data_IF_788532821992
#
_entry.id   IF_788532821992
#
_cell.length_a   1.000
_cell.length_b   1.000
_cell.length_c   1.000
_cell.angle_alpha   90.00
_cell.angle_beta   90.00
_cell.angle_gamma   90.00
#
_symmetry.space_group_name_H-M   'P 1'
#
loop_
_entity.id
_entity.type
_entity.pdbx_description
1 polymer ?
#
# COMPACT_ATOMS: atom_id res chain seq x y z
N UNK A 1 -17.54 -16.24 -27.04
CA UNK A 1 -17.21 -14.89 -26.98
C UNK A 1 -17.23 -14.81 -25.56
N UNK A 2 -17.73 -15.37 -24.38
CA UNK A 2 -17.22 -14.57 -22.81
C UNK A 2 -15.93 -15.66 -22.43
N UNK A 3 -15.62 -16.83 -22.66
CA UNK A 3 -14.69 -17.74 -22.74
C UNK A 3 -13.42 -16.54 -23.01
N UNK A 4 -13.03 -16.40 -24.15
CA UNK A 4 -11.98 -15.73 -24.97
C UNK A 4 -11.44 -14.46 -23.91
N UNK A 5 -12.81 -13.50 -23.28
CA UNK A 5 -12.70 -12.48 -22.62
C UNK A 5 -11.96 -12.68 -21.14
N UNK A 6 -12.88 -13.97 -20.60
CA UNK A 6 -12.19 -14.43 -19.24
C UNK A 6 -10.76 -14.63 -19.40
N UNK A 7 -10.05 -15.51 -20.70
CA UNK A 7 -8.80 -15.83 -20.86
C UNK A 7 -7.91 -14.77 -20.87
N UNK A 8 -8.51 -13.87 -21.33
CA UNK A 8 -7.31 -12.80 -21.85
C UNK A 8 -7.07 -11.97 -20.64
N UNK A 9 -8.25 -12.03 -19.65
CA UNK A 9 -8.30 -11.18 -18.47
C UNK A 9 -7.59 -12.27 -17.39
N UNK A 10 -7.53 -13.41 -17.47
CA UNK A 10 -6.54 -14.00 -16.39
C UNK A 10 -4.94 -13.97 -16.57
N UNK A 11 -4.87 -13.97 -18.20
CA UNK A 11 -3.52 -13.75 -18.72
C UNK A 11 -2.85 -12.45 -18.64
N UNK A 12 -3.74 -11.15 -18.72
CA UNK A 12 -3.32 -10.24 -18.03
C UNK A 12 -2.95 -10.07 -16.71
N UNK A 13 -3.86 -10.58 -15.70
CA UNK A 13 -3.75 -10.50 -14.00
C UNK A 13 -2.16 -11.10 -13.71
N UNK A 14 -2.55 -12.14 -14.76
CA UNK A 14 -1.12 -13.13 -14.54
C UNK A 14 0.08 -12.56 -14.85
N UNK A 15 0.42 -11.65 -16.09
CA UNK A 15 1.50 -11.34 -16.28
C UNK A 15 1.69 -9.61 -15.71
N UNK A 16 0.58 -8.93 -15.28
CA UNK A 16 0.62 -7.61 -13.98
C UNK A 16 1.36 -8.34 -12.67
N UNK A 17 1.03 -9.62 -12.19
CA UNK A 17 1.36 -10.17 -10.99
C UNK A 17 2.93 -10.49 -11.37
N UNK A 18 3.12 -11.15 -12.47
CA UNK A 18 4.75 -11.70 -12.65
C UNK A 18 5.74 -10.58 -12.70
N UNK A 19 5.33 -9.27 -13.11
CA UNK A 19 5.79 -8.00 -13.19
C UNK A 19 5.72 -7.50 -12.13
N UNK A 20 5.40 -7.48 -10.97
CA UNK A 20 5.32 -6.64 -10.22
C UNK A 20 6.84 -6.10 -8.90
N UNK A 21 7.22 -5.62 -9.30
CA UNK A 21 9.07 -5.17 -8.31
C UNK A 21 8.64 -4.96 -7.34
N UNK A 22 7.52 -5.40 -6.57
CA UNK A 22 7.37 -6.20 -5.35
C UNK A 22 8.26 -7.19 -4.65
N UNK A 23 7.60 -7.87 -5.79
CA UNK A 23 8.26 -9.24 -5.68
C UNK A 23 9.65 -9.72 -4.98
N UNK A 24 10.34 -8.31 -5.56
CA UNK A 24 11.73 -8.42 -5.25
C UNK A 24 12.12 -8.07 -4.00
N UNK A 25 10.70 -7.47 -3.00
CA UNK A 25 11.39 -7.55 -1.92
C UNK A 25 10.81 -8.86 -0.59
N UNK A 26 9.80 -9.94 -1.33
CA UNK A 26 9.14 -11.16 -0.75
C UNK A 26 10.24 -12.33 -1.48
N UNK A 27 10.30 -13.23 -0.28
CA UNK A 27 10.60 -14.56 -1.11
C UNK A 27 9.75 -15.58 -1.83
N UNK A 28 10.20 -15.59 -3.45
CA UNK A 28 9.38 -16.12 -4.40
C UNK A 28 8.37 -15.74 -4.50
N UNK A 29 7.59 -14.80 -4.12
CA UNK A 29 6.30 -14.62 -4.57
C UNK A 29 5.16 -14.40 -3.45
N UNK A 30 5.96 -14.63 -1.97
CA UNK A 30 5.04 -14.66 -1.33
C UNK A 30 5.11 -13.45 -0.62
N UNK A 31 3.41 -13.02 0.34
CA UNK A 31 3.33 -11.87 1.00
C UNK A 31 4.70 -10.92 1.79
N UNK A 32 4.83 -9.88 1.28
CA UNK A 32 5.98 -9.08 2.21
C UNK A 32 5.29 -8.99 3.55
N UNK A 33 4.20 -8.86 3.91
CA UNK A 33 3.47 -8.92 5.03
C UNK A 33 2.58 -9.71 5.62
N UNK A 34 2.41 -10.85 6.69
CA UNK A 34 1.65 -11.40 7.19
C UNK A 34 0.34 -10.71 7.84
N UNK A 35 -0.73 -11.75 8.08
CA UNK A 35 -1.63 -11.19 8.71
C UNK A 35 -1.24 -10.83 10.21
N UNK A 36 -2.15 -9.48 10.59
CA UNK A 36 -1.56 -8.93 12.39
C UNK A 36 -0.16 -7.68 11.90
N UNK A 37 0.61 -8.17 11.08
CA UNK A 37 1.91 -7.31 10.67
C UNK A 37 1.84 -6.08 9.99
N UNK A 38 2.59 -4.77 10.47
CA UNK A 38 2.59 -3.55 10.20
C UNK A 38 3.41 -3.23 8.87
N UNK A 39 3.18 -2.23 8.01
CA UNK A 39 4.02 -2.04 7.17
C UNK A 39 3.88 -0.63 6.77
N UNK A 40 5.38 0.59 6.96
CA UNK A 40 4.90 1.77 6.77
C UNK A 40 5.90 2.11 5.56
N UNK A 41 5.00 3.12 4.61
CA UNK A 41 6.05 4.09 3.40
C UNK A 41 6.40 5.53 4.06
N UNK A 42 7.47 5.71 4.22
CA UNK A 42 8.21 6.89 4.49
C UNK A 42 8.19 7.83 2.94
N UNK A 43 8.07 8.85 3.56
CA UNK A 43 8.36 9.84 2.46
C UNK A 43 7.92 11.12 2.72
N UNK A 44 8.79 12.18 2.16
CA UNK A 44 8.19 13.94 2.07
C UNK A 44 7.03 14.02 1.18
N UNK A 45 6.14 14.99 1.40
CA UNK A 45 5.30 15.37 0.63
C UNK A 45 5.39 15.82 -0.41
N UNK A 46 4.87 14.57 -1.70
CA UNK A 46 4.51 14.95 -2.86
C UNK A 46 5.41 14.05 -3.32
N UNK A 47 6.59 13.06 -3.20
CA UNK A 47 7.20 11.75 -3.57
C UNK A 47 6.52 10.62 -3.60
N UNK A 48 5.28 10.62 -3.86
CA UNK A 48 4.26 9.21 -4.23
C UNK A 48 4.01 8.31 -3.30
N UNK A 49 3.78 8.51 -1.77
CA UNK A 49 3.47 7.79 -0.62
C UNK A 49 2.25 6.62 -1.42
N UNK A 50 1.26 7.44 -1.68
CA UNK A 50 -0.36 7.62 -1.86
C UNK A 50 0.01 6.66 -3.16
N UNK A 51 0.48 7.17 -4.63
CA UNK A 51 0.44 6.27 -5.53
C UNK A 51 1.18 4.49 -5.32
N UNK A 52 2.62 4.49 -4.14
CA UNK A 52 3.02 3.18 -3.85
C UNK A 52 2.11 2.59 -3.56
N UNK A 53 1.38 2.93 -2.28
CA UNK A 53 0.34 2.19 -1.33
C UNK A 53 -0.81 1.63 -2.66
N UNK A 54 -1.59 2.44 -3.41
CA UNK A 54 -2.07 2.32 -4.38
C UNK A 54 -1.58 0.83 -5.30
N UNK A 55 -0.44 1.16 -5.81
CA UNK A 55 -0.17 0.00 -6.38
C UNK A 55 0.35 -1.38 -5.34
N UNK A 56 0.37 -1.20 -4.19
CA UNK A 56 0.52 -2.41 -3.08
C UNK A 56 -0.99 -2.81 -3.21
N UNK A 57 -1.96 -2.00 -3.41
CA UNK A 57 -3.46 -2.57 -3.45
C UNK A 57 -3.50 -3.08 -4.80
N UNK A 58 -3.50 -2.69 -5.87
CA UNK A 58 -3.66 -2.99 -6.81
C UNK A 58 -3.15 -4.48 -7.40
N UNK A 59 -2.29 -4.43 -6.60
CA UNK A 59 -1.25 -5.72 -7.12
C UNK A 59 -1.80 -6.78 -5.98
N UNK A 60 -2.82 -6.51 -4.68
CA UNK A 60 -3.53 -7.50 -4.05
C UNK A 60 -5.01 -7.87 -4.57
N UNK A 61 -5.52 -7.19 -5.12
CA UNK A 61 -6.78 -6.49 -5.87
C UNK A 61 -6.32 -7.97 -7.21
N UNK A 62 -5.21 -7.96 -7.94
CA UNK A 62 -5.17 -8.24 -9.05
C UNK A 62 -5.04 -10.46 -8.34
N UNK A 63 -5.00 -10.40 -7.35
CA UNK A 63 -4.31 -11.88 -6.34
C UNK A 63 -5.72 -11.86 -5.90
N UNK A 64 -7.10 -11.31 -6.06
CA UNK A 64 -8.45 -11.58 -5.95
C UNK A 64 -8.46 -11.22 -4.19
N UNK A 65 -7.08 -10.42 -3.31
CA UNK A 65 -7.54 -9.88 -2.10
C UNK A 65 -8.60 -8.86 -1.96
N UNK A 66 -8.94 -8.59 -0.80
CA UNK A 66 -10.12 -7.52 -0.80
C UNK A 66 -9.43 -6.65 -0.10
N UNK A 67 -9.36 -5.49 -0.35
CA UNK A 67 -8.06 -4.26 0.12
C UNK A 67 -9.40 -2.62 0.39
N UNK A 68 -9.03 -2.93 1.80
CA UNK A 68 -10.01 -1.27 1.89
C UNK A 68 -8.84 -0.43 2.71
N UNK A 69 -9.18 0.82 1.48
CA UNK A 69 -8.37 1.81 1.96
C UNK A 69 -8.90 2.82 2.11
N UNK A 70 -8.58 3.31 3.92
CA UNK A 70 -8.87 4.59 4.45
C UNK A 70 -7.97 5.69 4.52
N UNK A 71 -8.60 6.88 3.99
CA UNK A 71 -7.86 7.80 3.82
C UNK A 71 -7.93 8.88 5.07
N UNK A 72 -7.19 9.55 5.44
CA UNK A 72 -7.61 10.43 6.54
C UNK A 72 -7.64 12.13 6.00
N UNK A 73 -6.77 12.29 4.57
CA UNK A 73 -6.75 13.68 3.72
C UNK A 73 -7.02 13.49 2.53
N UNK A 74 -7.87 12.61 1.77
CA UNK A 74 -8.44 12.97 0.71
C UNK A 74 -9.98 11.95 0.70
N UNK A 75 -10.80 12.94 -0.63
CA UNK A 75 -12.01 12.34 -0.40
C UNK A 75 -11.72 11.02 -1.20
N UNK A 76 -12.99 10.07 -1.31
CA UNK A 76 -12.56 9.44 -1.93
C UNK A 76 -12.80 8.86 -3.61
N UNK A 77 -13.25 10.48 -4.07
CA UNK A 77 -13.18 10.70 -5.41
C UNK A 77 -11.95 10.78 -5.55
N UNK A 78 -11.23 11.67 -4.85
CA UNK A 78 -9.30 11.89 -5.39
C UNK A 78 -8.48 10.57 -5.00
N UNK A 79 -9.09 9.39 -4.23
CA UNK A 79 -8.24 8.07 -4.13
C UNK A 79 -8.76 7.32 -5.08
N UNK A 80 -10.17 7.46 -5.31
CA UNK A 80 -10.47 6.57 -6.94
C UNK A 80 -9.83 7.29 -7.92
N UNK A 81 -9.14 8.13 -8.31
CA UNK A 81 -8.90 8.68 -9.35
C UNK A 81 -7.33 8.30 -9.45
N UNK A 82 -6.39 8.19 -8.49
CA UNK A 82 -5.32 7.11 -8.15
C UNK A 82 -5.40 5.85 -8.67
N UNK A 83 -6.46 5.08 -8.28
CA UNK A 83 -6.37 3.53 -8.85
C UNK A 83 -6.60 3.70 -10.36
N UNK A 84 -7.55 4.41 -10.78
CA UNK A 84 -7.92 4.66 -12.42
C UNK A 84 -6.64 4.74 -13.11
N UNK A 85 -5.95 5.86 -12.58
CA UNK A 85 -4.91 6.44 -13.17
C UNK A 85 -3.86 5.33 -13.16
N UNK A 86 -3.44 4.58 -12.17
CA UNK A 86 -2.27 3.72 -11.85
C UNK A 86 -2.39 2.75 -12.82
N UNK A 87 -3.69 2.26 -12.48
CA UNK A 87 -4.35 1.00 -13.39
C UNK A 87 -3.88 1.01 -15.19
N UNK A 88 -4.17 2.33 -15.49
CA UNK A 88 -4.09 2.88 -16.81
C UNK A 88 -2.73 2.74 -16.97
N UNK A 89 -1.52 3.72 -16.28
CA UNK A 89 -0.63 3.04 -16.61
C UNK A 89 0.15 1.93 -16.30
N UNK A 90 -0.02 1.02 -15.80
CA UNK A 90 0.20 -0.22 -15.60
C UNK A 90 0.25 -0.80 -16.64
N UNK A 91 -1.51 -0.78 -17.07
CA UNK A 91 -1.55 -1.16 -18.83
C UNK A 91 -0.74 -1.01 -19.99
N UNK A 92 -1.06 0.47 -19.61
CA UNK A 92 0.07 1.02 -21.07
C UNK A 92 1.53 0.29 -21.18
N UNK A 93 2.03 0.61 -19.72
CA UNK A 93 3.52 0.12 -19.80
C UNK A 93 3.47 -1.60 -19.77
N UNK A 94 2.30 -2.66 -19.55
CA UNK A 94 2.10 -3.71 -20.16
C UNK A 94 1.56 -3.63 -21.40
N UNK A 95 2.17 -3.06 -22.44
CA UNK A 95 1.23 -3.04 -23.71
C UNK A 95 0.15 -3.86 -24.21
N UNK A 96 -0.90 -3.32 -23.15
CA UNK A 96 -2.21 -3.57 -22.88
C UNK A 96 -3.60 -3.03 -23.81
N UNK A 97 -3.82 -3.16 -24.96
CA UNK A 97 -4.55 -1.93 -25.97
C UNK A 97 -6.57 -2.65 -25.35
N UNK A 98 -6.34 -3.74 -24.95
CA UNK A 98 -7.91 -4.24 -24.51
C UNK A 98 -8.45 -4.42 -22.66
N UNK A 99 -8.83 -3.20 -21.88
CA UNK A 99 -8.79 -3.29 -20.76
C UNK A 99 -10.08 -2.80 -20.66
N UNK A 100 -11.09 -2.76 -21.34
CA UNK A 100 -12.62 -2.67 -21.17
C UNK A 100 -13.26 -3.80 -20.35
N UNK A 101 -13.50 -3.24 -19.05
CA UNK A 101 -13.99 -4.06 -17.96
C UNK A 101 -13.13 -4.69 -16.59
N UNK A 102 -11.62 -4.60 -17.15
CA UNK A 102 -10.47 -5.22 -16.35
C UNK A 102 -10.94 -4.24 -15.22
N UNK A 103 -10.56 -3.08 -14.98
CA UNK A 103 -10.92 -2.18 -14.09
C UNK A 103 -11.96 -2.56 -12.82
N UNK A 104 -13.10 -2.62 -14.01
CA UNK A 104 -14.71 -2.96 -13.22
C UNK A 104 -14.89 -4.53 -12.45
N UNK A 105 -13.97 -5.02 -13.30
CA UNK A 105 -13.96 -6.27 -11.99
C UNK A 105 -12.88 -6.58 -11.18
N UNK A 106 -11.79 -5.33 -10.71
CA UNK A 106 -11.30 -5.24 -9.81
C UNK A 106 -11.98 -4.47 -8.77
N UNK A 107 -13.19 -3.75 -8.99
CA UNK A 107 -13.37 -2.53 -8.22
C UNK A 107 -14.33 -3.20 -6.78
N UNK A 108 -14.82 -4.38 -7.01
CA UNK A 108 -15.45 -5.39 -5.94
C UNK A 108 -14.16 -5.67 -4.71
N UNK A 109 -13.40 -5.73 -5.25
CA UNK A 109 -12.14 -6.34 -4.45
C UNK A 109 -11.48 -5.25 -3.72
N UNK A 110 -12.53 -3.56 -3.11
CA UNK A 110 -11.57 -2.46 -3.01
C UNK A 110 -12.72 -2.06 -2.37
N UNK A 111 -12.59 -1.31 -1.17
CA UNK A 111 -13.43 -0.82 -0.45
C UNK A 111 -12.49 0.66 0.14
N UNK A 112 -12.95 1.62 -0.07
CA UNK A 112 -12.68 2.91 0.11
C UNK A 112 -13.77 3.71 1.12
N UNK A 113 -12.64 3.92 2.49
CA UNK A 113 -13.08 4.91 3.63
C UNK A 113 -12.68 5.84 4.13
N UNK A 114 -13.11 6.95 4.45
CA UNK A 114 -12.63 8.53 4.82
C UNK A 114 -13.21 8.84 6.12
N UNK A 115 -12.14 8.85 6.65
CA UNK A 115 -12.54 9.70 7.94
C UNK A 115 -11.81 11.27 8.11
N UNK A 116 -11.82 12.34 8.65
CA UNK A 116 -11.73 13.28 9.23
C UNK A 116 -10.34 13.03 10.58
N UNK A 117 -9.01 13.43 9.95
CA UNK A 117 -7.79 13.24 11.10
C UNK A 117 -8.48 13.05 12.46
N UNK A 118 -8.85 14.29 12.77
CA UNK A 118 -9.52 14.30 14.30
C UNK A 118 -11.04 13.62 14.62
N UNK A 119 -11.34 13.10 13.71
CA UNK A 119 -12.29 11.61 14.24
C UNK A 119 -11.98 10.26 14.03
N UNK A 120 -10.92 10.40 13.39
CA UNK A 120 -10.53 8.59 13.14
C UNK A 120 -9.95 8.07 14.49
N UNK A 121 -10.60 7.01 15.05
CA UNK A 121 -10.74 6.22 16.55
C UNK A 121 -10.62 4.92 16.04
N UNK A 122 -9.52 4.19 16.89
CA UNK A 122 -9.31 2.76 16.63
C UNK A 122 -11.05 2.03 16.61
N UNK A 123 -11.68 2.33 17.92
CA UNK A 123 -13.11 1.83 18.76
C UNK A 123 -14.41 2.32 17.18
N UNK A 124 -14.02 3.62 16.60
CA UNK A 124 -15.17 3.68 15.28
C UNK A 124 -14.37 2.76 14.21
N UNK A 125 -13.11 2.18 13.68
CA UNK A 125 -12.90 1.80 12.94
C UNK A 125 -13.13 0.11 13.24
N UNK A 126 -12.91 -0.21 13.92
CA UNK A 126 -14.00 -1.27 14.86
C UNK A 126 -15.03 -1.46 14.43
N UNK A 127 -15.86 -0.43 15.18
CA UNK A 127 -17.14 -0.69 14.47
C UNK A 127 -17.68 -1.09 13.14
N UNK A 128 -16.89 -0.41 12.27
CA UNK A 128 -17.18 0.11 10.89
C UNK A 128 -16.68 -1.80 10.33
N UNK A 129 -15.81 -1.60 10.82
CA UNK A 129 -15.45 -3.32 10.28
C UNK A 129 -16.29 -4.13 10.76
N UNK A 130 -16.67 -4.26 11.59
CA UNK A 130 -17.46 -4.98 12.54
C UNK A 130 -19.15 -4.90 11.67
N UNK A 131 -19.52 -3.78 11.48
CA UNK A 131 -20.71 -3.82 10.17
C UNK A 131 -20.68 -4.35 8.73
N UNK A 132 -18.93 -3.98 8.52
CA UNK A 132 -18.78 -4.43 6.88
C UNK A 132 -19.18 -5.95 6.78
N UNK A 133 -18.14 -6.72 7.89
CA UNK A 133 -18.43 -8.22 7.99
C UNK A 133 -19.59 -9.09 8.53
N UNK A 134 -20.01 -8.36 9.44
CA UNK A 134 -21.53 -8.98 10.07
C UNK A 134 -22.78 -8.88 8.84
N UNK A 135 -22.64 -7.79 8.34
CA UNK A 135 -23.38 -7.82 7.07
C UNK A 135 -23.26 -8.82 6.11
N UNK A 136 -21.89 -8.92 5.83
CA UNK A 136 -21.48 -10.05 4.82
C UNK A 136 -21.11 -8.94 3.37
N UNK A 137 -20.63 -7.68 3.75
CA UNK A 137 -20.48 -6.42 2.94
C UNK A 137 -19.47 -6.52 2.02
N UNK A 138 -18.43 -6.67 3.33
CA UNK A 138 -16.73 -6.34 2.46
C UNK A 138 -16.13 -7.21 3.73
N UNK A 139 -15.21 -8.03 3.49
CA UNK A 139 -14.28 -8.45 4.34
C UNK A 139 -12.94 -8.45 4.15
N UNK A 140 -11.97 -7.48 4.59
CA UNK A 140 -10.22 -6.77 4.05
C UNK A 140 -9.71 -7.99 4.44
N UNK A 141 -8.59 -8.18 3.64
CA UNK A 141 -7.31 -9.39 3.96
C UNK A 141 -6.13 -8.21 3.80
N UNK A 142 -6.45 -6.96 3.49
CA UNK A 142 -5.36 -6.02 3.42
C UNK A 142 -5.85 -4.67 3.98
N UNK A 143 -5.26 -3.55 4.40
CA UNK A 143 -5.61 -2.32 4.53
C UNK A 143 -4.70 -1.27 4.77
N UNK A 144 -4.55 -0.06 4.08
CA UNK A 144 -4.37 0.76 4.17
C UNK A 144 -4.81 2.16 4.49
N UNK A 145 -3.85 2.88 5.42
CA UNK A 145 -3.93 3.66 6.21
C UNK A 145 -3.06 5.11 5.88
N UNK A 146 -3.99 5.83 4.61
CA UNK A 146 -3.15 6.94 4.00
C UNK A 146 -3.52 8.15 5.41
N UNK A 147 -2.20 9.29 5.35
CA UNK A 147 -2.76 9.83 6.37
C UNK A 147 -2.64 10.37 7.56
N UNK A 148 -2.32 8.95 8.13
CA UNK A 148 -1.70 8.74 9.56
C UNK A 148 -1.56 9.63 10.52
N UNK A 149 -1.82 10.43 11.22
CA UNK A 149 -0.83 11.16 12.22
C UNK A 149 0.02 11.05 13.08
N UNK A 150 1.32 10.37 13.01
CA UNK A 150 2.02 10.48 13.39
C UNK A 150 2.87 11.07 14.25
N UNK A 151 2.87 11.23 15.94
CA UNK A 151 3.00 11.88 16.57
C UNK A 151 3.58 11.06 18.06
N UNK A 152 3.78 12.05 19.00
CA UNK A 152 4.39 11.20 20.43
C UNK A 152 3.06 10.25 21.12
N UNK A 153 2.31 10.53 20.72
CA UNK A 153 1.22 10.29 21.53
C UNK A 153 0.10 9.29 20.75
N UNK A 154 0.96 8.56 19.98
CA UNK A 154 -0.22 7.60 18.72
C UNK A 154 1.08 6.33 19.03
N UNK A 155 1.74 6.21 19.39
CA UNK A 155 2.55 4.47 20.22
C UNK A 155 0.92 3.42 20.65
N UNK A 156 0.32 4.30 21.58
CA UNK A 156 -0.94 3.51 22.55
C UNK A 156 -2.02 3.37 20.95
N UNK A 157 -2.15 4.26 20.36
CA UNK A 157 -3.16 3.97 19.17
C UNK A 157 -2.29 3.11 18.20
N UNK A 158 -1.27 2.65 17.51
CA UNK A 158 -1.21 1.81 17.15
C UNK A 158 -0.90 0.40 17.32
N UNK A 159 -0.75 0.81 18.73
CA UNK A 159 -0.88 -1.02 19.53
C UNK A 159 -1.87 -1.40 19.15
N UNK A 160 -3.29 -0.51 19.82
CA UNK A 160 -4.24 -0.63 19.71
C UNK A 160 -5.10 -1.47 18.29
N UNK A 161 -4.54 -0.53 17.25
CA UNK A 161 -4.47 -0.93 15.81
C UNK A 161 -3.77 -2.42 15.35
N UNK A 162 -2.89 -2.35 16.13
CA UNK A 162 -2.12 -3.68 15.44
C UNK A 162 -2.69 -4.98 16.60
N UNK A 163 -3.45 -5.22 17.49
CA UNK A 163 -4.12 -5.82 18.25
C UNK A 163 -5.45 -6.33 17.70
N UNK A 164 -6.09 -5.07 17.06
CA UNK A 164 -7.08 -5.00 16.01
C UNK A 164 -6.72 -5.86 14.45
N UNK A 165 -5.29 -5.42 14.08
CA UNK A 165 -5.78 -6.02 12.81
C UNK A 165 -5.30 -7.80 12.88
N UNK A 166 -4.39 -8.10 13.91
CA UNK A 166 -4.42 -9.37 14.59
C UNK A 166 -5.72 -10.29 15.06
N UNK A 167 -6.79 -9.70 15.79
CA UNK A 167 -7.91 -10.14 15.54
C UNK A 167 -8.52 -10.39 14.43
N UNK A 168 -8.62 -8.93 13.31
CA UNK A 168 -9.43 -9.62 12.12
C UNK A 168 -8.62 -10.54 11.10
N UNK A 169 -6.90 -10.88 11.55
CA UNK A 169 -6.64 -11.50 10.25
C UNK A 169 -5.90 -10.76 9.23
N UNK A 170 -5.57 -9.49 9.17
CA UNK A 170 -5.35 -8.39 8.38
C UNK A 170 -4.01 -7.77 8.41
N UNK A 171 -3.49 -7.88 7.22
CA UNK A 171 -2.20 -6.85 7.41
C UNK A 171 -2.91 -5.22 7.23
N UNK A 172 -1.66 -4.21 7.16
CA UNK A 172 -1.76 -2.80 7.92
C UNK A 172 -0.54 -1.73 6.98
N UNK A 173 -1.01 -1.39 5.79
CA UNK A 173 0.55 -0.43 5.18
C UNK A 173 -0.19 0.98 5.51
N UNK A 174 0.75 1.64 5.86
CA UNK A 174 0.82 2.97 6.25
C UNK A 174 1.40 4.33 5.43
N UNK A 175 0.67 5.11 5.13
CA UNK A 175 1.48 6.64 4.66
C UNK A 175 2.05 7.07 6.04
N UNK A 176 3.63 7.18 5.77
CA UNK A 176 4.24 7.91 7.15
C UNK A 176 4.92 9.44 6.63
N UNK A 177 4.33 10.57 6.92
CA UNK A 177 5.28 11.80 6.32
C UNK A 177 6.29 12.16 7.15
N UNK A 178 7.80 12.04 6.51
CA UNK A 178 8.64 12.42 7.08
C UNK A 178 9.21 14.46 6.56
N UNK A 179 10.10 14.74 7.35
CA UNK A 179 10.59 16.23 6.73
C UNK A 179 11.87 16.01 6.14
N UNK A 180 12.39 16.84 5.12
CA UNK A 180 13.19 16.85 4.82
C UNK A 180 14.81 16.93 5.65
N UNK A 181 14.49 17.77 6.29
CA UNK A 181 15.62 18.35 7.22
C UNK A 181 15.61 17.94 8.42
N UNK A 182 14.84 16.87 8.81
CA UNK A 182 14.95 15.69 9.95
C UNK A 182 16.36 14.86 9.80
N UNK A 183 17.01 15.23 10.98
CA UNK A 183 17.79 13.65 10.74
C UNK A 183 17.65 12.70 11.51
N UNK A 184 18.02 11.09 10.88
CA UNK A 184 17.56 10.36 11.34
C UNK A 184 18.02 9.95 13.23
N UNK A 185 17.32 9.09 13.50
CA UNK A 185 17.85 8.42 14.67
C UNK A 185 18.90 7.84 14.82
N UNK A 186 20.34 7.64 16.05
CA UNK A 186 21.03 7.17 15.93
C UNK A 186 20.87 5.38 15.36
N UNK A 187 19.53 4.74 15.32
CA UNK A 187 19.53 3.51 14.89
C UNK A 187 19.09 3.90 13.20
N UNK A 188 19.16 5.09 12.49
CA UNK A 188 18.84 5.07 11.18
C UNK A 188 17.11 5.79 11.08
N UNK A 189 16.23 5.28 12.28
CA UNK A 189 14.96 5.80 12.12
C UNK A 189 14.36 6.98 11.79
N UNK A 190 13.75 7.15 10.94
CA UNK A 190 13.43 8.53 10.38
C UNK A 190 12.39 9.02 11.85
N UNK A 191 12.23 10.42 12.69
CA UNK A 191 11.96 10.84 13.99
C UNK A 191 10.23 10.78 13.81
N UNK A 192 9.38 10.48 12.85
CA UNK A 192 8.26 9.86 12.82
C UNK A 192 8.00 8.86 13.82
N UNK A 193 9.11 7.99 13.12
CA UNK A 193 8.73 6.59 13.82
C UNK A 193 9.83 6.49 15.10
N UNK A 194 10.60 6.73 15.19
CA UNK A 194 11.51 6.84 16.55
C UNK A 194 10.82 6.14 17.46
N UNK A 195 9.10 6.94 18.60
CA UNK A 195 8.94 5.62 19.03
C UNK A 195 7.62 4.84 19.04
N UNK A 196 7.54 4.66 18.18
CA UNK A 196 6.85 3.59 17.03
C UNK A 196 7.27 2.29 16.29
N UNK A 197 8.85 2.79 15.49
CA UNK A 197 8.91 1.62 14.39
C UNK A 197 9.19 0.36 14.89
N UNK A 198 9.60 0.13 16.02
CA UNK A 198 9.37 -1.60 16.83
C UNK A 198 7.77 -1.91 16.59
N UNK A 199 6.48 -1.29 16.24
CA UNK A 199 5.70 -2.29 15.55
C UNK A 199 5.57 -2.50 14.45
N UNK A 200 6.58 -1.79 13.59
CA UNK A 200 6.21 -2.12 11.99
C UNK A 200 7.67 -3.39 11.74
N UNK A 201 6.76 -4.59 10.92
CA UNK A 201 7.62 -5.44 10.60
C UNK A 201 8.00 -5.25 9.19
N UNK A 202 7.63 -4.13 8.49
CA UNK A 202 8.40 -3.16 6.70
C UNK A 202 8.64 -2.25 7.08
N UNK A 203 9.52 -1.44 6.61
CA UNK A 203 9.59 -0.44 6.65
C UNK A 203 10.05 0.00 4.93
N UNK A 204 9.83 0.78 4.56
CA UNK A 204 10.83 1.44 2.84
C UNK A 204 10.17 2.88 3.09
N UNK A 205 11.30 3.44 2.45
CA UNK A 205 11.69 4.82 2.53
C UNK A 205 11.78 5.36 0.96
N UNK A 206 10.88 5.90 0.63
CA UNK A 206 11.22 6.81 -0.52
C UNK A 206 12.12 8.06 -0.65
N UNK A 207 12.86 7.89 -1.26
CA UNK A 207 14.40 8.92 -1.14
C UNK A 207 13.89 9.48 -2.57
N UNK A 208 13.95 10.78 -2.93
CA UNK A 208 13.74 11.76 -4.39
C UNK A 208 15.01 12.08 -4.13
N UNK A 209 16.33 11.41 -5.23
CA UNK A 209 17.24 12.57 -5.75
C UNK A 209 17.85 12.42 -6.75
N UNK A 210 17.40 14.12 -7.31
CA UNK A 210 17.67 14.13 -8.67
C UNK A 210 15.86 14.07 -9.53
N UNK A 211 16.37 13.27 -10.44
CA UNK A 211 15.12 12.99 -11.41
C UNK A 211 14.58 11.12 -10.92
N UNK A 212 15.20 10.62 -9.84
CA UNK A 212 14.99 9.13 -9.74
C UNK A 212 14.29 9.40 -8.04
N UNK A 213 13.53 8.67 -8.03
CA UNK A 213 12.62 8.10 -6.17
C UNK A 213 13.16 7.13 -6.03
N UNK A 214 13.97 6.57 -5.28
CA UNK A 214 14.65 4.90 -5.08
C UNK A 214 14.39 4.86 -3.83
N UNK A 215 13.68 3.54 -3.64
CA UNK A 215 12.76 2.79 -2.53
C UNK A 215 13.66 2.00 -1.77
N UNK A 216 14.06 2.34 -0.16
CA UNK A 216 15.40 1.59 0.53
C UNK A 216 14.22 1.51 1.56
N UNK A 217 14.64 0.16 1.83
CA UNK A 217 14.13 -1.13 3.05
C UNK A 217 14.83 -0.46 4.19
N UNK A 218 14.30 0.41 5.28
CA UNK A 218 15.05 0.38 6.54
C UNK A 218 14.57 -0.90 7.54
N UNK A 219 13.72 -1.90 7.21
CA UNK A 219 13.43 -3.06 7.80
C UNK A 219 12.55 -3.99 7.06
N UNK A 220 13.26 -5.26 7.58
CA UNK A 220 11.82 -6.35 7.56
C UNK A 220 12.34 -7.03 5.95
N UNK A 221 13.07 -6.59 5.33
CA UNK A 221 13.68 -6.88 3.92
C UNK A 221 15.18 -7.40 4.13
N UNK A 222 15.13 -8.59 3.60
CA UNK A 222 16.46 -9.45 3.40
C UNK A 222 17.73 -8.41 2.55
N UNK A 223 19.05 -8.47 3.17
CA UNK A 223 19.81 -7.80 3.16
C UNK A 223 20.16 -7.55 1.70
N UNK A 224 19.54 -9.19 0.75
CA UNK A 224 20.58 -9.90 -0.42
C UNK A 224 19.28 -8.98 -1.23
N UNK A 225 18.00 -8.33 -0.69
CA UNK A 225 16.96 -7.63 -1.79
C UNK A 225 17.50 -6.07 -2.12
N UNK A 226 18.07 -6.07 -0.93
CA UNK A 226 18.41 -4.33 -1.04
C UNK A 226 19.92 -4.05 -1.93
N UNK A 227 20.40 -4.88 -2.54
CA UNK A 227 21.11 -4.67 -3.55
C UNK A 227 20.56 -4.50 -5.09
N UNK A 228 18.92 -4.98 -5.19
CA UNK A 228 18.41 -4.23 -6.24
C UNK A 228 17.16 -2.93 -6.13
N UNK A 229 18.12 -2.50 -6.62
CA UNK A 229 17.21 -0.79 -5.63
C UNK A 229 16.24 -0.58 -7.12
N UNK A 230 14.84 -1.31 -6.28
CA UNK A 230 13.90 -0.60 -6.73
C UNK A 230 13.79 1.05 -6.82
N UNK A 231 13.24 1.22 -8.09
CA UNK A 231 13.01 3.14 -8.19
C UNK A 231 11.45 3.55 -8.47
N UNK A 232 10.62 4.11 -8.25
CA UNK A 232 9.73 4.76 -8.54
C UNK A 232 9.97 5.79 -9.99
N UNK A 233 9.39 5.77 -11.32
CA UNK A 233 9.33 6.66 -12.39
C UNK A 233 8.41 7.86 -11.50
N UNK A 234 9.05 9.19 -11.62
CA UNK A 234 8.60 10.49 -11.29
C UNK A 234 7.48 10.73 -12.10
N UNK A 235 7.19 10.18 -13.58
CA UNK A 235 6.02 10.57 -14.28
C UNK A 235 4.64 9.68 -14.24
N UNK A 236 4.69 8.44 -13.75
CA UNK A 236 4.08 7.29 -13.60
C UNK A 236 3.62 7.59 -12.51
N UNK A 237 4.94 7.55 -11.31
CA UNK A 237 4.83 7.02 -10.25
C UNK A 237 4.48 5.38 -9.76
N UNK A 238 5.09 4.43 -11.13
CA UNK A 238 5.22 3.07 -11.30
C UNK A 238 6.92 2.73 -10.51
N UNK A 239 6.89 1.55 -10.25
CA UNK A 239 7.59 0.94 -9.62
C UNK A 239 8.83 0.41 -10.84
N UNK A 240 9.81 0.74 -11.12
CA UNK A 240 10.72 0.10 -12.48
C UNK A 240 11.50 -0.73 -11.56
N UNK A 241 11.74 -2.09 -11.97
CA UNK A 241 12.92 -2.85 -11.85
C UNK A 241 13.96 -2.11 -13.06
N UNK A 242 15.18 -2.30 -12.13
CA UNK A 242 16.58 -2.01 -13.05
C UNK A 242 17.14 -3.43 -13.34
N UNK A 243 16.88 -4.21 -14.07
CA UNK A 243 16.82 -5.25 -14.57
C UNK A 243 18.79 -5.08 -14.68
#
# INVERSE_FOLDING_TARGET
>A
VIHLRDRNIDMFKKDLILRNPLRSFGRGGEEILAAGCFGAVLAPAGVGKTAFLVQLALNAMLQEKKVLHISLDEPVTKVSLWYAKLFQDLADRANLTRLDGVLEDLLPHRFIMTFKVEGFTVPKLEERLTDLTAQNIFHPEMVLIDGFPFGEADRERLMALKLLAGRLGVYVWFTVHTHRHEKPTAEGMPPALARAGDLFDVILQLDARGADITIQPLRGIASDAVENRLRLDPATMLIRDEG
#
